data_IF_861821698741
#
_entry.id   IF_861821698741
#
_cell.length_a   1.000
_cell.length_b   1.000
_cell.length_c   1.000
_cell.angle_alpha   90.00
_cell.angle_beta   90.00
_cell.angle_gamma   90.00
#
_symmetry.space_group_name_H-M   'P 1'
#
loop_
_entity.id
_entity.type
_entity.pdbx_description
1 polymer ?
#
# COMPACT_ATOMS: atom_id res chain seq x y z
N UNK A 1 -23.30 -13.71 -16.72
CA UNK A 1 -24.10 -13.71 -18.15
C UNK A 1 -25.23 -12.60 -18.17
N UNK A 2 -26.80 -13.02 -17.64
CA UNK A 2 -28.04 -12.72 -17.97
C UNK A 2 -28.54 -11.68 -17.11
N UNK A 3 -27.78 -11.63 -15.66
CA UNK A 3 -27.25 -10.77 -15.15
C UNK A 3 -26.79 -9.31 -15.80
N UNK A 4 -25.47 -9.35 -16.10
CA UNK A 4 -25.22 -8.27 -16.71
C UNK A 4 -26.20 -7.90 -18.23
N UNK A 5 -26.57 -8.87 -18.96
CA UNK A 5 -27.85 -8.07 -19.95
C UNK A 5 -28.81 -7.87 -19.79
N UNK A 6 -29.23 -8.09 -18.75
CA UNK A 6 -30.58 -7.40 -18.01
C UNK A 6 -30.22 -6.14 -17.35
N UNK A 7 -29.31 -6.19 -16.75
CA UNK A 7 -28.70 -4.34 -16.47
C UNK A 7 -28.19 -3.42 -17.55
N UNK A 8 -27.58 -3.87 -18.43
CA UNK A 8 -27.66 -3.38 -19.81
C UNK A 8 -28.82 -2.69 -20.38
N UNK A 9 -29.65 -3.85 -20.77
CA UNK A 9 -31.09 -3.33 -20.91
C UNK A 9 -31.75 -2.77 -20.76
N UNK A 10 -31.74 -3.05 -19.06
CA UNK A 10 -32.80 -2.08 -18.18
C UNK A 10 -31.95 -0.33 -18.05
N UNK A 11 -30.36 -0.67 -18.17
CA UNK A 11 -30.01 0.79 -17.99
C UNK A 11 -30.30 1.64 -18.94
N UNK A 12 -30.99 1.27 -20.47
CA UNK A 12 -31.28 1.84 -21.59
C UNK A 12 -32.41 2.25 -21.73
N UNK A 13 -33.50 1.03 -21.01
CA UNK A 13 -34.68 1.76 -20.89
C UNK A 13 -35.28 2.91 -19.91
N UNK A 14 -34.45 2.80 -18.72
CA UNK A 14 -34.74 3.35 -17.23
C UNK A 14 -34.03 4.88 -17.64
N UNK A 15 -32.76 4.95 -18.38
CA UNK A 15 -32.35 6.43 -18.56
C UNK A 15 -31.03 6.16 -17.67
N UNK A 16 -31.21 5.55 -15.93
CA UNK A 16 -30.40 5.75 -15.48
C UNK A 16 -29.69 3.66 -14.59
N UNK A 17 -29.02 3.71 -13.88
CA UNK A 17 -29.08 2.47 -13.34
C UNK A 17 -29.63 1.50 -12.79
N UNK A 18 -29.94 0.25 -12.86
CA UNK A 18 -30.94 -0.31 -12.06
C UNK A 18 -30.44 -0.65 -10.89
N UNK A 19 -31.26 -1.25 -9.65
CA UNK A 19 -31.17 -1.79 -8.91
C UNK A 19 -31.02 -3.02 -8.97
N UNK A 20 -30.20 -3.65 -7.97
CA UNK A 20 -29.86 -5.22 -7.82
C UNK A 20 -31.76 -5.92 -7.87
N UNK A 21 -32.51 -5.34 -7.60
CA UNK A 21 -33.54 -5.83 -7.08
C UNK A 21 -34.34 -5.71 -8.32
N UNK A 22 -34.30 -4.96 -9.16
CA UNK A 22 -34.96 -4.75 -10.20
C UNK A 22 -34.30 -5.68 -11.61
N UNK A 23 -32.78 -6.32 -11.50
CA UNK A 23 -32.80 -6.87 -12.43
C UNK A 23 -33.07 -8.21 -11.67
N UNK A 24 -33.26 -8.63 -10.36
CA UNK A 24 -33.78 -9.80 -9.77
C UNK A 24 -35.08 -9.81 -10.15
N UNK A 25 -36.11 -8.85 -10.28
CA UNK A 25 -37.12 -9.07 -10.39
C UNK A 25 -37.58 -9.42 -11.91
N UNK A 26 -36.91 -8.70 -12.92
CA UNK A 26 -36.80 -8.78 -14.14
C UNK A 26 -36.38 -10.79 -14.29
N UNK A 27 -35.26 -11.00 -14.21
CA UNK A 27 -34.92 -12.06 -13.98
C UNK A 27 -35.71 -13.69 -13.28
N UNK A 28 -36.58 -12.93 -12.56
CA UNK A 28 -37.52 -13.97 -11.94
C UNK A 28 -36.36 -15.01 -11.09
N UNK A 29 -35.11 -14.29 -10.50
CA UNK A 29 -34.01 -14.98 -9.50
C UNK A 29 -33.77 -14.00 -8.31
N UNK A 30 -33.21 -15.06 -7.38
CA UNK A 30 -33.19 -14.66 -5.99
C UNK A 30 -32.80 -13.24 -6.33
N UNK A 31 -32.32 -12.39 -5.08
CA UNK A 31 -31.53 -11.34 -5.64
C UNK A 31 -29.70 -11.84 -5.00
N UNK A 32 -29.53 -12.67 -3.95
CA UNK A 32 -28.71 -13.10 -3.85
C UNK A 32 -27.68 -13.90 -5.13
N UNK A 33 -28.55 -14.73 -5.71
CA UNK A 33 -28.23 -15.26 -7.17
C UNK A 33 -27.42 -14.45 -8.27
N UNK A 34 -28.24 -12.66 -7.79
CA UNK A 34 -27.83 -11.60 -8.95
C UNK A 34 -26.62 -11.15 -8.51
N UNK A 35 -26.40 -10.77 -7.19
CA UNK A 35 -25.32 -10.10 -6.90
C UNK A 35 -24.13 -10.99 -7.12
N UNK A 36 -24.35 -12.45 -6.39
CA UNK A 36 -23.06 -13.18 -6.69
C UNK A 36 -22.77 -13.60 -8.33
N UNK A 37 -23.68 -13.69 -9.13
CA UNK A 37 -23.43 -13.16 -10.50
C UNK A 37 -23.07 -12.29 -11.38
N UNK A 38 -23.08 -10.96 -10.74
CA UNK A 38 -22.75 -9.47 -10.72
C UNK A 38 -20.86 -9.84 -10.23
N UNK A 39 -20.83 -9.99 -8.95
CA UNK A 39 -19.21 -10.49 -8.58
C UNK A 39 -18.63 -11.55 -9.25
N UNK A 40 -19.12 -12.38 -9.59
CA UNK A 40 -18.46 -13.48 -10.85
C UNK A 40 -18.09 -13.12 -11.58
N UNK A 41 -17.94 -11.66 -12.35
CA UNK A 41 -17.14 -11.34 -13.11
C UNK A 41 -16.90 -9.93 -13.34
N UNK A 42 -15.94 -9.95 -12.05
CA UNK A 42 -14.70 -9.31 -11.74
C UNK A 42 -13.78 -8.95 -12.55
N UNK A 43 -13.73 -8.47 -13.80
CA UNK A 43 -11.91 -7.97 -14.46
C UNK A 43 -10.91 -8.08 -13.64
N UNK A 44 -10.08 -8.91 -13.48
CA UNK A 44 -8.75 -9.09 -12.48
C UNK A 44 -8.07 -7.71 -13.22
N UNK A 45 -8.28 -6.94 -11.87
CA UNK A 45 -7.15 -6.12 -12.00
C UNK A 45 -5.34 -6.30 -12.19
N UNK A 46 -4.66 -5.47 -13.08
CA UNK A 46 -3.48 -5.59 -13.04
C UNK A 46 -2.67 -5.53 -12.03
N UNK A 47 -1.93 -6.63 -11.58
CA UNK A 47 -1.18 -6.34 -10.27
C UNK A 47 -0.14 -5.12 -10.49
N UNK A 48 0.39 -5.22 -11.73
CA UNK A 48 1.36 -4.23 -12.47
C UNK A 48 0.74 -3.39 -12.44
N UNK A 49 -0.35 -2.66 -12.43
CA UNK A 49 -0.78 -1.27 -13.10
C UNK A 49 0.19 -0.54 -11.85
N UNK A 50 0.26 0.60 -12.55
CA UNK A 50 0.73 1.92 -11.75
C UNK A 50 -0.04 2.38 -11.40
N UNK A 51 -0.15 2.81 -10.13
CA UNK A 51 -1.15 3.48 -8.63
C UNK A 51 -0.58 4.80 -8.82
N UNK A 52 0.17 4.98 -9.17
CA UNK A 52 1.26 6.73 -8.91
C UNK A 52 2.36 6.86 -9.82
N UNK A 53 2.52 7.90 -10.39
CA UNK A 53 3.72 8.35 -11.21
C UNK A 53 4.13 9.21 -11.04
N UNK A 54 4.80 9.68 -9.89
CA UNK A 54 5.75 10.76 -10.26
C UNK A 54 7.19 10.91 -10.21
N UNK A 55 7.81 11.00 -11.33
CA UNK A 55 9.19 11.57 -11.10
C UNK A 55 10.45 10.38 -10.29
N UNK A 56 9.91 8.55 -10.54
CA UNK A 56 10.38 7.37 -10.01
C UNK A 56 10.02 6.53 -10.92
N UNK A 57 10.41 5.29 -9.96
CA UNK A 57 10.24 3.53 -10.43
C UNK A 57 8.46 4.12 -10.34
N UNK A 58 7.26 3.72 -11.00
CA UNK A 58 6.12 3.67 -10.56
C UNK A 58 5.65 2.88 -9.32
N UNK A 59 4.82 3.22 -8.53
CA UNK A 59 4.01 2.20 -7.79
C UNK A 59 2.84 1.43 -8.44
N UNK A 60 3.58 0.24 -8.07
CA UNK A 60 2.36 -0.68 -8.58
C UNK A 60 1.02 -1.16 -7.39
N UNK A 61 0.53 -1.72 -8.02
CA UNK A 61 -0.59 -2.95 -6.69
C UNK A 61 0.10 -3.70 -6.11
N UNK A 62 1.00 -4.30 -6.64
CA UNK A 62 1.76 -5.15 -5.95
C UNK A 62 2.51 -4.88 -5.05
N UNK A 63 2.91 -3.96 -4.91
CA UNK A 63 4.02 -3.61 -3.79
C UNK A 63 2.70 -2.97 -2.44
N UNK A 64 1.53 -3.17 -2.44
CA UNK A 64 0.62 -2.87 -1.62
C UNK A 64 0.03 -4.66 -0.63
N UNK A 65 0.08 -5.37 -1.55
CA UNK A 65 -0.46 -6.73 -1.57
C UNK A 65 0.63 -7.40 -0.95
N UNK A 66 0.48 -7.24 0.74
CA UNK A 66 1.21 -8.30 1.53
C UNK A 66 0.68 -10.01 1.60
N UNK A 67 1.42 -10.55 1.64
CA UNK A 67 1.49 -12.35 1.61
C UNK A 67 1.16 -12.12 3.05
N UNK A 68 -0.25 -12.79 3.73
CA UNK A 68 -0.36 -13.32 4.90
C UNK A 68 0.28 -14.34 5.39
N UNK A 69 1.43 -15.40 4.69
CA UNK A 69 2.30 -16.43 4.81
C UNK A 69 3.35 -16.00 4.99
N UNK A 70 3.40 -14.69 5.07
CA UNK A 70 5.48 -13.85 5.31
C UNK A 70 4.93 -14.12 7.17
N UNK A 71 4.10 -13.95 7.92
CA UNK A 71 4.16 -14.20 9.42
C UNK A 71 5.53 -14.73 9.69
N UNK A 72 6.17 -15.62 9.72
CA UNK A 72 7.17 -16.59 10.40
C UNK A 72 8.68 -15.23 10.14
N UNK A 73 8.38 -14.96 8.79
CA UNK A 73 9.61 -14.30 7.74
C UNK A 73 9.66 -12.55 8.86
N UNK A 74 8.13 -11.85 9.03
CA UNK A 74 8.04 -10.98 9.28
C UNK A 74 8.52 -10.64 10.84
N UNK A 75 8.31 -12.08 11.91
CA UNK A 75 8.49 -11.80 13.17
C UNK A 75 10.12 -12.32 13.11
N UNK A 76 10.74 -12.73 12.29
CA UNK A 76 12.16 -12.61 12.38
C UNK A 76 13.03 -11.75 11.92
N UNK A 77 12.30 -11.30 11.18
CA UNK A 77 13.09 -9.53 9.94
C UNK A 77 12.58 -8.54 11.21
N UNK A 78 11.55 -8.56 12.25
CA UNK A 78 11.29 -7.59 13.30
C UNK A 78 12.22 -7.85 14.43
N UNK A 79 12.68 -9.37 14.71
CA UNK A 79 13.73 -9.06 15.74
C UNK A 79 14.92 -8.69 15.12
N UNK A 80 15.67 -9.28 14.04
CA UNK A 80 16.28 -8.61 13.01
C UNK A 80 16.52 -7.27 13.30
N UNK A 81 15.69 -6.33 12.89
CA UNK A 81 15.47 -4.77 12.95
C UNK A 81 15.55 -4.35 14.17
N UNK A 82 15.17 -4.94 14.80
CA UNK A 82 14.86 -4.59 16.47
C UNK A 82 16.44 -4.53 16.45
N UNK A 83 17.18 -5.51 16.51
CA UNK A 83 18.86 -5.68 16.71
C UNK A 83 19.62 -4.69 16.25
N UNK A 84 19.52 -4.68 14.80
CA UNK A 84 19.59 -3.73 13.89
C UNK A 84 19.54 -2.04 14.37
N UNK A 85 18.36 -1.57 14.66
CA UNK A 85 18.25 -0.31 15.64
C UNK A 85 18.67 -0.37 17.04
N UNK A 86 19.17 -1.52 17.77
CA UNK A 86 20.08 -1.26 19.09
C UNK A 86 21.28 -1.21 19.10
N UNK A 87 21.80 -1.83 17.98
CA UNK A 87 23.04 -1.66 17.05
C UNK A 87 23.38 0.04 16.86
N UNK A 88 22.98 1.15 16.71
CA UNK A 88 22.98 2.10 16.46
C UNK A 88 23.74 2.75 17.69
N UNK A 89 24.15 3.75 17.43
CA UNK A 89 24.30 5.48 18.46
C UNK A 89 23.26 5.43 18.92
N UNK A 90 23.19 6.67 19.92
CA UNK A 90 22.06 7.21 20.73
C UNK A 90 21.65 8.49 19.20
N UNK A 91 22.67 9.21 18.60
CA UNK A 91 22.84 9.93 18.02
C UNK A 91 22.35 9.43 16.63
N UNK A 92 22.35 8.66 16.14
CA UNK A 92 22.18 8.12 14.64
C UNK A 92 20.15 7.86 15.23
N UNK A 93 20.27 6.71 16.08
CA UNK A 93 18.64 7.03 16.71
C UNK A 93 18.01 7.93 16.81
N UNK A 94 18.39 8.94 16.97
CA UNK A 94 18.05 10.80 16.74
C UNK A 94 17.85 10.70 15.76
N UNK A 95 18.93 10.84 14.84
CA UNK A 95 18.49 11.23 13.33
C UNK A 95 17.49 10.14 12.41
N UNK A 96 17.55 9.28 12.63
CA UNK A 96 16.48 8.51 12.11
C UNK A 96 14.92 8.29 12.52
N UNK A 97 14.67 8.91 13.92
CA UNK A 97 13.51 9.04 14.78
C UNK A 97 13.16 10.10 13.92
N UNK A 98 13.64 11.28 13.76
CA UNK A 98 13.15 13.12 13.45
C UNK A 98 12.87 12.56 11.85
N UNK A 99 14.14 11.91 10.70
CA UNK A 99 13.84 11.87 9.27
C UNK A 99 12.50 10.83 9.08
N UNK A 100 12.40 9.43 10.04
CA UNK A 100 11.30 8.69 9.32
C UNK A 100 9.77 8.55 10.29
N UNK A 101 10.26 8.89 11.77
CA UNK A 101 9.43 8.67 12.33
C UNK A 101 8.67 10.13 12.70
N UNK A 102 9.46 11.11 12.69
CA UNK A 102 8.50 12.85 12.59
C UNK A 102 8.44 13.73 11.35
N UNK A 103 8.88 12.77 9.92
CA UNK A 103 8.76 13.26 8.64
C UNK A 103 9.89 14.54 8.66
N UNK A 104 10.62 14.87 9.02
CA UNK A 104 11.37 16.28 9.58
C UNK A 104 12.64 16.10 8.19
N UNK A 105 12.89 17.04 7.22
CA UNK A 105 13.98 17.52 6.44
C UNK A 105 15.33 17.12 7.42
N UNK A 106 16.25 16.88 6.43
CA UNK A 106 18.06 16.49 6.46
C UNK A 106 17.99 18.17 7.41
N UNK A 107 17.57 19.20 6.56
CA UNK A 107 18.10 20.62 6.96
C UNK A 107 17.21 21.09 8.59
N UNK A 108 15.91 20.74 8.43
CA UNK A 108 15.64 20.98 10.25
C UNK A 108 16.15 19.63 11.25
N UNK A 109 16.27 18.82 10.75
CA UNK A 109 17.33 17.86 11.55
C UNK A 109 18.90 18.51 11.70
N UNK A 110 19.58 19.41 10.54
CA UNK A 110 20.71 19.89 10.93
C UNK A 110 20.26 21.08 11.99
N UNK A 111 18.97 21.96 11.87
CA UNK A 111 18.87 23.12 13.21
C UNK A 111 19.20 22.67 14.38
N UNK A 112 18.23 21.34 14.16
CA UNK A 112 17.92 20.83 15.44
C UNK A 112 18.79 20.47 16.14
N UNK A 113 19.61 19.80 15.80
CA UNK A 113 21.12 19.29 16.34
C UNK A 113 22.12 20.01 16.63
N UNK A 114 22.21 21.32 15.86
CA UNK A 114 23.18 21.84 15.85
C UNK A 114 24.22 21.44 14.36
N UNK A 115 23.72 20.57 13.74
CA UNK A 115 24.98 20.19 12.68
C UNK A 115 25.18 20.96 11.46
N UNK A 116 25.76 20.65 10.15
CA UNK A 116 25.58 20.72 8.97
C UNK A 116 24.50 19.53 8.49
N UNK A 117 24.12 20.20 7.21
CA UNK A 117 23.04 19.29 6.29
C UNK A 117 23.78 17.80 5.97
N UNK A 118 24.91 18.43 5.50
CA UNK A 118 26.13 17.12 5.25
C UNK A 118 26.60 16.43 6.20
N UNK A 119 26.78 16.44 7.33
CA UNK A 119 27.08 15.59 8.22
C UNK A 119 25.76 14.77 9.08
N UNK A 120 24.59 15.51 8.71
CA UNK A 120 23.28 14.58 9.02
C UNK A 120 23.07 13.77 8.05
N UNK A 121 23.43 14.27 6.32
CA UNK A 121 23.12 13.08 5.13
C UNK A 121 24.24 11.72 5.22
N UNK A 122 25.51 11.97 5.78
CA UNK A 122 26.56 11.20 6.27
C UNK A 122 25.96 10.15 7.79
N UNK A 123 26.07 10.55 8.37
CA UNK A 123 25.24 10.04 9.91
C UNK A 123 23.92 8.70 9.35
N UNK A 124 23.04 9.83 8.68
CA UNK A 124 21.93 8.73 8.00
C UNK A 124 21.93 7.66 7.13
N UNK A 125 22.87 7.80 6.14
CA UNK A 125 23.60 7.16 5.28
C UNK A 125 24.40 5.81 5.87
N UNK A 126 24.99 5.80 7.02
CA UNK A 126 25.82 5.06 7.87
C UNK A 126 24.72 4.43 8.71
N UNK A 127 24.38 4.86 9.48
CA UNK A 127 23.17 4.15 10.23
C UNK A 127 22.13 3.25 9.36
N UNK A 128 21.52 3.92 8.26
CA UNK A 128 21.13 3.00 7.06
C UNK A 128 21.75 1.92 6.43
N UNK A 129 23.18 2.15 6.15
CA UNK A 129 24.08 0.64 5.95
C UNK A 129 24.29 -0.32 7.19
N UNK A 130 24.17 0.62 8.16
CA UNK A 130 24.29 -0.60 9.51
C UNK A 130 23.10 -1.46 9.77
N UNK A 131 21.97 -0.83 9.69
CA UNK A 131 20.71 -1.56 9.65
C UNK A 131 20.87 -3.01 8.27
N UNK A 132 20.99 -2.51 7.37
CA UNK A 132 21.13 -2.94 6.07
C UNK A 132 22.36 -4.33 6.13
N UNK A 133 23.14 -4.26 6.98
CA UNK A 133 24.57 -5.48 7.16
C UNK A 133 23.86 -6.22 7.79
N UNK A 134 22.90 -6.11 8.82
CA UNK A 134 22.30 -6.87 10.12
C UNK A 134 20.69 -7.64 9.71
N UNK A 135 20.35 -7.10 8.11
CA UNK A 135 19.05 -8.02 7.97
C UNK A 135 19.15 -8.55 7.03
#
# INVERSE_FOLDING_TARGET
YKAMQTRERLTGELGHEPTVQQIADTLGAERSDVVTAMESISDPVSLYEPIYSDSGDPLCLIDQIGDPDSTASSWMSELALRDALASLSDREKNILRRRFWQGKTQVEVAQEIGISQAQVSRLEKAAIAKIKEQL
#
